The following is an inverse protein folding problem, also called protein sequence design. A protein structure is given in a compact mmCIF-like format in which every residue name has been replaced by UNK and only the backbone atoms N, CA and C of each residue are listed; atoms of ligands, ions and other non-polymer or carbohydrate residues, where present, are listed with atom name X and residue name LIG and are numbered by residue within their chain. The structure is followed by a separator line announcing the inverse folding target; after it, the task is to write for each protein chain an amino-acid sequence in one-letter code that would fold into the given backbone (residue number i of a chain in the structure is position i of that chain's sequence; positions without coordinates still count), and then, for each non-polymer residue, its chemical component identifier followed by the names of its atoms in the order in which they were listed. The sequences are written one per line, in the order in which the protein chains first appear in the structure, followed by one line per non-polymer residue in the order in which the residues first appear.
data_IF_320790025740
#
_entry.id   IF_320790025740
#
_cell.length_a   1.000
_cell.length_b   1.000
_cell.length_c   1.000
_cell.angle_alpha   90.00
_cell.angle_beta   90.00
_cell.angle_gamma   90.00
#
_symmetry.space_group_name_H-M   'P 1'
#
loop_
_entity.id
_entity.type
_entity.pdbx_description
1 polymer ?
#
# COMPACT_ATOMS: atom_id res chain seq x y z
N UNK A 1 -16.07 1.34 -7.39
CA UNK A 1 -15.04 2.64 -7.37
C UNK A 1 -14.22 2.47 -7.79
N UNK A 2 -13.47 3.52 -8.22
CA UNK A 2 -12.27 3.57 -9.30
C UNK A 2 -11.27 4.23 -8.47
N UNK A 3 -10.11 3.48 -8.24
CA UNK A 3 -8.78 3.78 -7.69
C UNK A 3 -8.11 4.84 -8.78
N UNK A 4 -8.22 4.69 -9.85
CA UNK A 4 -7.47 5.10 -10.94
C UNK A 4 -5.71 4.59 -10.99
N UNK A 5 -5.54 4.53 -12.13
CA UNK A 5 -4.24 3.49 -12.15
C UNK A 5 -2.69 3.87 -11.39
N UNK A 6 -3.10 5.85 -11.09
CA UNK A 6 -1.57 6.12 -9.90
C UNK A 6 -2.42 6.50 -8.81
N UNK A 7 -2.27 6.07 -7.62
CA UNK A 7 -2.19 6.92 -6.40
C UNK A 7 -1.06 7.22 -5.49
N UNK A 8 -1.16 7.76 -4.35
CA UNK A 8 -0.14 8.01 -3.84
C UNK A 8 -0.10 6.90 -2.18
N UNK A 9 0.72 6.72 -1.86
CA UNK A 9 0.61 5.97 -0.02
C UNK A 9 2.24 7.12 0.67
N UNK A 10 1.11 7.37 1.65
CA UNK A 10 1.53 7.97 3.21
C UNK A 10 1.12 8.21 4.12
N UNK A 11 1.96 7.89 5.64
CA UNK A 11 1.10 8.23 6.50
C UNK A 11 0.80 9.67 6.87
N UNK A 12 -0.05 9.79 8.12
CA UNK A 12 0.09 11.46 8.62
C UNK A 12 1.47 11.69 9.38
N UNK A 13 2.44 10.87 9.77
CA UNK A 13 3.38 11.01 10.36
C UNK A 13 4.13 12.12 10.36
N UNK A 14 4.72 12.42 8.81
CA UNK A 14 5.53 13.47 8.27
C UNK A 14 5.03 14.98 8.75
N UNK A 15 3.89 15.28 8.69
CA UNK A 15 3.09 16.32 8.91
C UNK A 15 2.10 16.55 9.81
N UNK A 16 1.23 15.87 10.54
CA UNK A 16 0.60 15.15 10.97
C UNK A 16 -1.06 15.45 10.97
N UNK A 17 -2.27 15.10 11.13
CA UNK A 17 -3.21 14.48 10.80
C UNK A 17 -3.81 15.36 10.71
N UNK A 18 -3.57 16.88 11.48
CA UNK A 18 -4.14 18.03 11.27
C UNK A 18 -4.66 18.89 9.86
N UNK A 19 -2.96 18.41 9.10
CA UNK A 19 -2.93 18.85 7.69
C UNK A 19 -3.13 17.81 6.78
N UNK A 20 -3.63 16.66 7.00
CA UNK A 20 -4.01 15.61 5.91
C UNK A 20 -5.19 16.21 5.10
N UNK A 21 -6.35 16.86 5.20
CA UNK A 21 -6.89 17.50 4.47
C UNK A 21 -6.35 18.54 3.75
N UNK A 22 -5.25 18.81 3.69
CA UNK A 22 -4.20 20.03 2.81
C UNK A 22 -3.65 19.31 1.85
N UNK A 23 -3.45 17.90 2.55
CA UNK A 23 -2.14 17.23 1.60
C UNK A 23 -2.93 16.32 0.82
N UNK A 24 -4.46 15.86 1.31
CA UNK A 24 -5.76 15.08 0.31
C UNK A 24 -6.04 16.19 -1.20
N UNK A 25 -5.78 17.83 -0.86
CA UNK A 25 -6.35 18.52 -2.61
C UNK A 25 -5.43 18.83 -2.93
N UNK A 26 -4.13 18.42 -2.29
CA UNK A 26 -3.19 18.06 -3.34
C UNK A 26 -2.91 17.16 -4.01
N UNK A 27 -3.00 16.18 -3.77
CA UNK A 27 -3.25 14.76 -4.24
C UNK A 27 -4.26 14.79 -5.46
N UNK A 28 -5.39 15.00 -4.82
CA UNK A 28 -6.14 14.99 -6.08
C UNK A 28 -6.25 16.13 -6.97
N UNK A 29 -5.80 17.37 -6.89
CA UNK A 29 -5.09 18.40 -7.65
C UNK A 29 -4.41 17.62 -9.04
N UNK A 30 -3.14 16.90 -8.13
CA UNK A 30 -2.17 16.35 -9.27
C UNK A 30 -3.40 15.43 -10.05
N UNK A 31 -4.20 14.95 -9.90
CA UNK A 31 -4.95 13.90 -10.58
C UNK A 31 -4.70 12.59 -9.90
N UNK A 32 -4.27 12.33 -8.67
CA UNK A 32 -4.14 11.06 -8.14
C UNK A 32 -5.31 10.35 -7.90
N UNK A 33 -5.33 8.98 -8.29
CA UNK A 33 -6.54 8.92 -7.99
C UNK A 33 -7.16 7.94 -6.84
N UNK A 34 -6.19 7.63 -5.64
CA UNK A 34 -6.39 7.25 -4.65
C UNK A 34 -5.22 7.71 -3.18
N UNK A 35 -5.45 7.58 -2.24
CA UNK A 35 -4.48 7.91 -1.23
C UNK A 35 -4.98 6.50 0.02
N UNK A 36 -3.52 6.07 -0.12
CA UNK A 36 -3.44 4.72 0.53
C UNK A 36 -2.81 5.32 2.10
N UNK A 37 -3.50 5.55 3.25
CA UNK A 37 -3.30 5.81 4.26
C UNK A 37 -2.11 4.92 5.13
N UNK A 38 -1.19 5.17 5.38
CA UNK A 38 -0.18 4.32 6.38
C UNK A 38 -0.14 4.24 7.19
N UNK A 39 0.62 3.59 8.02
CA UNK A 39 1.02 3.50 9.48
C UNK A 39 -0.01 3.34 10.45
N UNK A 40 -0.78 1.85 10.09
CA UNK A 40 -2.01 1.22 10.41
C UNK A 40 -3.44 1.81 10.92
N UNK A 41 -3.69 3.04 9.67
CA UNK A 41 -4.85 3.96 10.32
C UNK A 41 -6.18 2.77 10.89
N UNK A 42 -7.14 3.60 11.65
CA UNK A 42 -8.69 2.84 11.48
C UNK A 42 -8.90 3.70 10.54
N UNK A 43 -10.24 2.81 10.65
CA UNK A 43 -11.52 3.86 9.42
C UNK A 43 -11.77 4.90 9.43
N UNK A 44 -12.05 5.49 10.57
CA UNK A 44 -12.46 6.79 10.66
C UNK A 44 -11.45 8.10 10.87
N UNK A 45 -9.89 7.71 10.73
CA UNK A 45 -8.74 8.49 10.16
C UNK A 45 -9.04 8.68 8.98
N UNK A 46 -9.85 8.24 8.11
CA UNK A 46 -9.83 8.63 6.68
C UNK A 46 -10.44 10.09 6.24
N UNK A 47 -11.39 9.91 7.58
CA UNK A 47 -12.34 10.99 7.64
C UNK A 47 -11.49 12.78 6.55
N UNK A 48 -10.51 13.13 7.11
CA UNK A 48 -9.76 14.23 7.00
C UNK A 48 -9.66 14.08 4.97
N UNK A 49 -9.43 13.38 4.60
CA UNK A 49 -8.71 12.66 3.74
C UNK A 49 -10.31 12.72 2.52
N UNK A 50 -11.39 12.06 2.80
CA UNK A 50 -13.00 12.19 2.43
C UNK A 50 -13.18 13.55 2.45
N UNK A 51 -13.16 14.37 3.35
CA UNK A 51 -13.82 15.20 4.01
C UNK A 51 -13.35 16.60 3.42
N UNK A 52 -11.97 16.60 2.57
CA UNK A 52 -11.55 18.00 1.88
C UNK A 52 -11.39 17.46 0.62
N UNK A 53 -12.01 16.59 0.09
CA UNK A 53 -11.82 15.91 -1.65
C UNK A 53 -12.78 15.90 -2.24
N UNK A 54 -13.06 15.48 -3.23
CA UNK A 54 -14.46 15.15 -4.11
C UNK A 54 -14.66 13.99 -4.72
N UNK A 55 -13.10 13.15 -5.24
CA UNK A 55 -13.19 12.22 -6.19
C UNK A 55 -12.57 11.04 -5.33
N UNK A 56 -11.24 11.75 -4.57
CA UNK A 56 -10.22 10.91 -4.13
C UNK A 56 -10.89 9.45 -3.51
N UNK A 57 -10.47 8.61 -3.65
CA UNK A 57 -10.67 7.17 -2.87
C UNK A 57 -9.64 7.46 -1.41
N UNK A 58 -9.79 7.28 -0.67
CA UNK A 58 -9.02 6.94 0.53
C UNK A 58 -8.91 5.57 1.14
N UNK A 59 -7.84 4.87 1.23
CA UNK A 59 -7.65 3.52 1.52
C UNK A 59 -6.91 3.33 2.73
N UNK A 60 -7.31 2.26 4.06
CA UNK A 60 -6.47 1.89 4.81
C UNK A 60 -4.95 1.32 3.68
N UNK A 61 -3.97 1.88 4.24
CA UNK A 61 -2.63 0.85 4.06
C UNK A 61 -1.99 0.85 4.95
N UNK A 62 -2.16 -0.16 5.93
CA UNK A 62 -3.39 -1.16 6.25
C UNK A 62 -4.04 -1.13 7.50
N UNK A 63 -5.22 -1.22 7.96
CA UNK A 63 -5.65 -2.14 9.22
C UNK A 63 -5.19 -2.98 9.72
N UNK A 64 -4.69 -2.83 10.46
CA UNK A 64 -4.13 -4.01 11.14
C UNK A 64 -5.18 -4.61 12.14
N UNK A 65 -5.15 -6.02 11.91
CA UNK A 65 -6.48 -6.58 12.51
C UNK A 65 -6.07 -7.12 14.13
N UNK A 66 -5.50 -6.97 14.36
CA UNK A 66 -4.37 -7.00 15.97
C UNK A 66 -4.78 -6.05 16.70
N UNK A 67 -4.93 -5.16 16.00
CA UNK A 67 -5.26 -3.23 16.44
C UNK A 67 -6.62 -2.96 16.75
N UNK A 68 -7.86 -3.92 15.78
CA UNK A 68 -8.82 -3.41 15.33
C UNK A 68 -9.69 -4.35 15.77
N UNK A 69 -11.05 -3.65 16.27
CA UNK A 69 -12.13 -4.37 16.69
C UNK A 69 -12.67 -4.68 15.26
N UNK A 70 -13.28 -5.89 14.83
CA UNK A 70 -13.83 -6.20 13.36
C UNK A 70 -15.68 -5.26 13.30
N UNK A 71 -16.30 -5.29 14.48
CA UNK A 71 -17.43 -4.43 14.47
C UNK A 71 -17.34 -3.47 14.58
N UNK A 72 -16.52 -2.66 15.10
CA UNK A 72 -16.06 -1.27 15.54
C UNK A 72 -15.80 -0.80 13.62
N UNK A 73 -14.89 -1.61 13.26
CA UNK A 73 -14.49 -1.03 11.78
C UNK A 73 -15.39 -1.00 10.99
N UNK A 74 -16.72 -2.26 10.99
CA UNK A 74 -18.07 -2.49 10.34
C UNK A 74 -18.25 -1.08 10.04
N UNK A 75 -18.35 -0.64 11.49
CA UNK A 75 -19.37 0.16 11.73
C UNK A 75 -18.98 2.15 11.47
N UNK A 76 -17.32 1.79 11.69
CA UNK A 76 -17.07 3.38 11.01
C UNK A 76 -16.85 2.55 9.39
N UNK A 77 -17.08 1.72 8.94
CA UNK A 77 -16.56 1.74 7.50
C UNK A 77 -18.38 2.50 6.90
N UNK A 78 -18.99 1.38 7.43
CA UNK A 78 -20.78 2.03 7.04
C UNK A 78 -20.64 3.78 7.15
N UNK A 79 -20.48 3.96 8.43
CA UNK A 79 -20.69 5.95 8.42
C UNK A 79 -19.84 6.48 7.08
N UNK A 80 -18.54 6.28 6.98
CA UNK A 80 -17.80 6.84 6.00
C UNK A 80 -18.63 6.76 4.79
N UNK A 81 -18.68 5.29 4.47
CA UNK A 81 -19.56 5.18 2.75
C UNK A 81 -21.06 5.83 2.97
N UNK A 82 -21.77 5.61 3.46
CA UNK A 82 -22.49 6.40 4.26
C UNK A 82 -22.44 8.16 3.13
N UNK A 83 -21.16 9.07 4.23
CA UNK A 83 -20.98 10.33 3.94
C UNK A 83 -20.06 10.57 2.84
N UNK A 84 -19.53 9.58 2.05
CA UNK A 84 -18.50 9.76 0.80
C UNK A 84 -18.74 8.08 0.34
N UNK A 85 -19.77 8.37 -0.55
CA UNK A 85 -20.53 6.66 -1.48
C UNK A 85 -19.09 6.25 -2.35
N UNK A 86 -18.75 5.20 -2.66
CA UNK A 86 -17.58 4.98 -3.36
C UNK A 86 -16.36 5.29 -3.64
N UNK A 87 -15.90 5.92 -2.22
CA UNK A 87 -14.51 6.43 -2.17
C UNK A 87 -13.51 5.78 -0.94
N UNK A 88 -14.04 4.58 -0.63
CA UNK A 88 -13.24 3.85 1.04
C UNK A 88 -13.23 2.80 0.38
N UNK A 89 -12.33 2.66 0.76
CA UNK A 89 -11.74 0.75 0.21
C UNK A 89 -10.80 0.80 1.41
N UNK A 90 -11.51 -0.29 2.24
CA UNK A 90 -10.66 -1.07 3.68
C UNK A 90 -9.59 -1.97 3.15
N UNK A 91 -8.00 -1.51 3.38
CA UNK A 91 -7.15 -2.23 3.25
C UNK A 91 -6.97 -2.98 4.74
N UNK A 92 -6.84 -4.41 4.41
CA UNK A 92 -6.58 -4.99 5.84
C UNK A 92 -5.39 -5.49 5.43
N UNK A 93 -4.54 -5.83 6.81
CA UNK A 93 -3.49 -6.39 6.95
C UNK A 93 -3.29 -7.33 8.40
N UNK A 94 -2.27 -8.35 8.41
CA UNK A 94 -1.97 -9.01 9.66
C UNK A 94 -0.83 -8.59 10.26
N UNK A 95 -0.06 -7.99 9.71
CA UNK A 95 1.12 -6.97 10.43
C UNK A 95 2.40 -8.31 10.46
N UNK A 96 3.07 -7.98 11.42
CA UNK A 96 4.21 -9.10 11.45
C UNK A 96 4.53 -9.67 12.80
N UNK A 97 5.09 -10.76 12.71
CA UNK A 97 5.13 -11.03 14.12
C UNK A 97 6.56 -10.37 15.09
N UNK A 98 7.34 -9.74 14.24
CA UNK A 98 8.33 -9.13 14.99
C UNK A 98 7.66 -7.73 15.74
N UNK A 99 6.42 -7.10 15.01
CA UNK A 99 5.83 -6.14 15.31
C UNK A 99 4.70 -6.15 16.48
N UNK A 100 4.53 -7.61 16.78
CA UNK A 100 3.18 -7.93 17.73
C UNK A 100 3.53 -9.46 18.81
N UNK A 101 3.29 -9.55 19.70
CA UNK A 101 3.30 -10.69 20.72
C UNK A 101 1.87 -11.23 20.06
N UNK A 102 0.89 -11.12 19.80
CA UNK A 102 -0.32 -11.94 19.78
C UNK A 102 -0.10 -12.22 17.94
N UNK A 103 0.79 -12.52 17.53
CA UNK A 103 1.08 -12.96 16.20
C UNK A 103 0.99 -14.23 16.23
N UNK A 104 -0.65 -14.55 16.04
CA UNK A 104 -0.84 -16.64 15.59
C UNK A 104 -1.04 -16.81 14.65
N UNK A 105 -1.15 -17.72 14.11
CA UNK A 105 -1.90 -18.10 13.46
C UNK A 105 -2.38 -17.45 12.24
N UNK A 106 -1.80 -16.73 11.43
CA UNK A 106 -1.62 -15.04 10.46
C UNK A 106 -3.67 -15.88 9.80
N UNK A 107 -3.08 -16.68 8.88
CA UNK A 107 -4.43 -17.03 8.04
C UNK A 107 -5.72 -17.29 8.63
N UNK A 108 -5.47 -17.76 9.65
CA UNK A 108 -6.86 -17.98 10.71
C UNK A 108 -7.19 -16.48 11.15
N UNK A 109 -6.63 -15.52 11.36
CA UNK A 109 -6.47 -14.70 12.18
C UNK A 109 -7.16 -14.05 10.85
N UNK A 110 -6.69 -13.47 10.04
CA UNK A 110 -7.30 -12.94 9.10
C UNK A 110 -8.81 -13.08 8.73
N UNK A 111 -9.06 -14.71 8.62
CA UNK A 111 -10.09 -15.16 8.27
C UNK A 111 -11.44 -14.73 9.19
N UNK A 112 -10.84 -15.13 10.75
CA UNK A 112 -11.78 -14.96 11.67
C UNK A 112 -12.12 -13.07 11.47
N UNK A 113 -10.96 -12.30 11.50
CA UNK A 113 -11.67 -10.98 11.52
C UNK A 113 -12.99 -10.94 10.31
N UNK A 114 -12.28 -11.67 8.79
CA UNK A 114 -13.42 -10.82 7.77
C UNK A 114 -14.81 -11.90 8.13
N UNK A 115 -14.80 -13.28 8.94
CA UNK A 115 -16.08 -13.89 8.72
C UNK A 115 -17.14 -12.72 10.15
N UNK A 116 -16.12 -11.87 10.59
CA UNK A 116 -16.86 -10.90 12.14
C UNK A 116 -17.38 -9.89 11.29
N UNK A 117 -16.30 -9.14 10.22
CA UNK A 117 -16.95 -8.05 9.33
C UNK A 117 -18.18 -8.46 8.56
N UNK A 118 -18.31 -10.14 8.06
CA UNK A 118 -19.41 -10.56 7.22
C UNK A 118 -20.98 -11.15 7.93
N UNK A 119 -20.10 -11.01 9.54
CA UNK A 119 -21.50 -11.21 10.37
C UNK A 119 -21.80 -9.94 11.26
N UNK A 120 -20.94 -9.11 10.76
CA UNK A 120 -20.95 -7.48 11.28
C UNK A 120 -22.62 -7.68 10.76
N UNK A 121 -23.48 -6.16 11.88
CA UNK A 121 -24.81 -5.69 11.41
C UNK A 121 -24.85 -4.62 10.22
N UNK A 122 -23.45 -3.96 9.98
CA UNK A 122 -23.65 -3.16 8.77
C UNK A 122 -22.05 -3.67 7.83
N UNK A 123 -22.00 -5.04 7.47
CA UNK A 123 -20.86 -5.63 7.14
C UNK A 123 -20.43 -4.38 5.62
N UNK A 124 -18.80 -4.72 5.54
CA UNK A 124 -18.21 -4.13 4.61
C UNK A 124 -18.48 -4.91 3.31
N UNK A 125 -18.65 -4.30 2.22
CA UNK A 125 -18.57 -4.75 0.48
C UNK A 125 -17.42 -5.67 0.62
N UNK A 126 -17.59 -6.91 -0.03
CA UNK A 126 -16.50 -7.85 -0.19
C UNK A 126 -15.54 -6.95 -1.46
N UNK A 127 -16.17 -6.29 -2.64
CA UNK A 127 -15.77 -5.70 -3.51
C UNK A 127 -14.67 -4.38 -3.18
N UNK A 128 -15.02 -3.69 -2.14
CA UNK A 128 -14.55 -2.63 -1.53
C UNK A 128 -13.60 -2.85 0.11
N UNK A 129 -13.09 -4.14 0.04
CA UNK A 129 -12.05 -4.19 0.90
C UNK A 129 -10.74 -5.08 0.08
N UNK A 130 -9.54 -5.06 0.47
CA UNK A 130 -8.59 -5.64 -0.10
C UNK A 130 -7.81 -6.06 0.96
N UNK A 131 -7.07 -7.40 1.13
CA UNK A 131 -5.91 -7.99 1.79
C UNK A 131 -4.72 -7.35 1.28
N UNK A 132 -3.43 -7.08 2.59
CA UNK A 132 -2.31 -6.80 2.38
C UNK A 132 -1.66 -8.39 2.41
N UNK A 133 -1.66 -8.76 1.44
CA UNK A 133 -0.84 -10.60 0.88
C UNK A 133 -0.13 -10.57 -0.04
N UNK A 134 0.54 -11.28 0.78
CA UNK A 134 2.33 -11.88 -0.07
C UNK A 134 2.45 -13.56 -0.47
N UNK A 135 2.22 -14.02 0.94
CA UNK A 135 2.32 -15.63 0.80
C UNK A 135 1.00 -16.17 -0.27
N UNK A 136 1.60 -17.35 -0.60
CA UNK A 136 0.30 -17.84 -1.56
C UNK A 136 -0.91 -18.17 -0.75
N UNK A 137 -1.21 -18.28 0.19
CA UNK A 137 -2.26 -18.96 0.74
C UNK A 137 -3.26 -17.98 1.45
N UNK A 138 -2.47 -16.62 1.91
CA UNK A 138 -2.84 -15.37 1.81
C UNK A 138 -3.43 -14.54 0.68
N UNK A 139 -2.83 -14.71 -0.75
CA UNK A 139 -3.53 -14.27 -1.75
C UNK A 139 -4.99 -15.66 -2.12
N UNK A 140 -4.76 -16.24 -1.67
CA UNK A 140 -5.89 -17.41 -1.94
C UNK A 140 -6.78 -16.67 -1.71
N UNK A 141 -6.99 -16.40 -0.31
CA UNK A 141 -7.89 -15.57 0.72
C UNK A 141 -8.70 -14.36 -0.27
N UNK A 142 -7.62 -13.38 -0.07
CA UNK A 142 -7.80 -12.38 -1.23
C UNK A 142 -8.44 -12.60 -2.11
N UNK A 143 -8.27 -13.55 -3.13
CA UNK A 143 -9.07 -13.65 -4.07
C UNK A 143 -10.33 -14.09 -4.02
N UNK A 144 -10.73 -15.23 -3.19
CA UNK A 144 -11.62 -15.17 -2.22
C UNK A 144 -12.93 -14.55 -1.77
N UNK A 145 -12.27 -13.92 -1.30
CA UNK A 145 -13.51 -13.06 0.02
C UNK A 145 -13.08 -11.03 -0.19
N UNK A 146 -12.06 -11.18 -1.34
CA UNK A 146 -11.91 -9.29 -1.15
C UNK A 146 -11.66 -8.88 -2.77
N UNK A 147 -11.87 -7.72 -3.13
CA UNK A 147 -11.53 -7.05 -3.98
C UNK A 147 -10.26 -7.77 -4.77
N UNK A 148 -9.38 -7.77 -4.10
CA UNK A 148 -8.04 -8.47 -4.58
C UNK A 148 -6.77 -8.08 -3.11
N UNK A 149 -5.38 -7.36 -4.22
CA UNK A 149 -4.72 -7.23 -2.51
C UNK A 149 -3.85 -5.92 -3.14
N UNK A 150 -3.74 -5.64 -1.56
CA UNK A 150 -2.50 -4.19 -2.09
C UNK A 150 -1.17 -4.89 -1.68
N UNK A 151 -0.10 -4.89 -2.34
CA UNK A 151 1.08 -5.20 -2.25
C UNK A 151 2.29 -4.04 -1.79
N UNK A 152 2.93 -4.67 -0.71
CA UNK A 152 4.18 -3.60 -0.06
C UNK A 152 5.09 -3.83 -0.24
N UNK A 153 6.26 -3.24 -1.02
CA UNK A 153 7.93 -3.84 -0.20
C UNK A 153 7.84 -5.00 -1.38
N UNK A 154 7.58 -4.77 -2.66
CA UNK A 154 7.70 -5.74 -3.82
C UNK A 154 9.00 -5.75 -5.04
N UNK A 155 9.00 -6.27 -5.71
CA UNK A 155 9.52 -6.16 -7.22
C UNK A 155 8.13 -6.47 -8.16
N UNK A 156 8.55 -5.66 -9.35
CA UNK A 156 7.47 -6.29 -10.73
C UNK A 156 7.32 -7.64 -10.63
N UNK A 157 8.36 -8.67 -10.48
CA UNK A 157 8.24 -9.79 -10.44
C UNK A 157 7.26 -10.44 -9.40
N UNK A 158 7.61 -9.95 -8.07
CA UNK A 158 6.27 -10.62 -7.35
C UNK A 158 4.81 -10.13 -7.63
N UNK A 159 4.40 -9.01 -8.56
CA UNK A 159 3.37 -8.18 -8.95
C UNK A 159 2.87 -9.46 -9.57
N UNK A 160 3.97 -10.10 -10.79
CA UNK A 160 3.58 -10.93 -11.43
C UNK A 160 2.60 -12.00 -11.15
N UNK A 161 3.63 -12.56 -9.72
CA UNK A 161 2.88 -13.93 -9.30
C UNK A 161 1.32 -13.48 -8.84
N UNK A 162 1.71 -12.89 -7.83
CA UNK A 162 0.11 -12.20 -7.46
C UNK A 162 -0.81 -11.62 -8.56
N UNK A 163 -0.78 -11.23 -9.52
CA UNK A 163 -1.88 -11.12 -10.53
C UNK A 163 -2.26 -13.01 -10.80
N UNK A 164 -0.95 -13.86 -11.34
CA UNK A 164 -1.23 -14.89 -11.53
C UNK A 164 -1.89 -15.45 -10.90
N UNK A 165 -1.98 -15.78 -9.40
CA UNK A 165 -2.42 -16.17 -8.42
C UNK A 165 -4.14 -15.37 -8.12
N UNK A 166 -4.29 -14.22 -8.41
CA UNK A 166 -5.03 -13.83 -8.19
C UNK A 166 -6.68 -14.18 -9.39
N UNK A 167 -5.82 -13.59 -10.47
CA UNK A 167 -6.25 -14.24 -12.06
C UNK A 167 -7.30 -12.78 -12.43
N UNK A 168 -8.17 -13.07 -13.41
CA UNK A 168 -8.29 -11.93 -14.27
C UNK A 168 -9.33 -11.10 -13.32
N UNK A 169 -9.70 -9.60 -13.17
CA UNK A 169 -11.06 -8.84 -12.23
C UNK A 169 -10.59 -9.06 -11.04
N UNK A 170 -9.50 -9.36 -10.37
CA UNK A 170 -9.34 -8.67 -8.78
C UNK A 170 -8.22 -7.82 -9.02
N UNK A 171 -8.01 -6.88 -8.55
CA UNK A 171 -7.32 -5.95 -7.63
C UNK A 171 -5.80 -6.40 -7.37
N UNK A 172 -4.68 -5.89 -7.97
CA UNK A 172 -3.44 -5.87 -8.05
C UNK A 172 -2.92 -4.63 -7.56
N UNK A 173 -2.84 -3.85 -6.31
CA UNK A 173 -2.44 -2.60 -6.12
C UNK A 173 -1.03 -2.63 -5.26
N UNK A 174 0.09 -2.91 -6.07
CA UNK A 174 1.23 -2.63 -5.24
C UNK A 174 1.57 -1.29 -4.73
N UNK A 175 2.15 -1.04 -3.55
CA UNK A 175 2.92 -0.01 -3.08
C UNK A 175 4.36 0.39 -4.21
N UNK A 176 4.89 1.55 -4.14
CA UNK A 176 6.09 1.68 -4.82
C UNK A 176 7.06 2.86 -3.87
N UNK A 177 7.67 2.77 -2.88
CA UNK A 177 8.84 3.11 -2.09
C UNK A 177 10.04 4.05 -3.39
N UNK A 178 10.47 5.25 -2.81
CA UNK A 178 11.25 5.79 -4.00
C UNK A 178 12.06 7.29 -3.68
N UNK A 179 13.27 7.52 -4.04
CA UNK A 179 13.81 8.59 -3.97
C UNK A 179 14.07 9.04 -5.15
N UNK A 180 13.39 10.03 -5.21
CA UNK A 180 13.68 11.45 -6.06
C UNK A 180 14.91 12.34 -5.85
N UNK A 181 15.87 11.77 -6.18
CA UNK A 181 17.06 11.85 -6.04
C UNK A 181 18.42 11.46 -7.15
N UNK A 182 18.87 12.29 -7.93
CA UNK A 182 19.30 11.65 -9.17
C UNK A 182 20.97 11.80 -8.74
N UNK A 183 21.52 12.25 -7.67
CA UNK A 183 22.69 12.09 -6.88
C UNK A 183 22.57 10.25 -6.20
N UNK A 184 23.37 9.53 -7.02
CA UNK A 184 23.23 8.12 -6.37
C UNK A 184 23.60 7.32 -4.70
N UNK A 185 24.52 7.76 -4.56
CA UNK A 185 25.41 7.38 -3.44
C UNK A 185 23.82 7.88 -2.74
N UNK A 186 23.69 9.46 -2.40
CA UNK A 186 22.99 10.11 -1.58
C UNK A 186 21.33 9.22 -1.57
N UNK A 187 21.08 8.89 -2.75
CA UNK A 187 19.64 8.45 -2.88
C UNK A 187 19.27 6.71 -2.38
N UNK A 188 20.56 6.00 -2.75
CA UNK A 188 20.57 4.94 -2.31
C UNK A 188 20.90 4.60 -1.03
N UNK A 189 21.22 5.50 -0.07
CA UNK A 189 21.41 5.42 1.11
C UNK A 189 20.30 5.83 2.00
N UNK A 190 19.28 6.77 1.50
CA UNK A 190 17.90 7.01 1.97
C UNK A 190 17.14 5.67 1.41
N UNK A 191 17.41 5.32 0.15
CA UNK A 191 16.64 3.59 0.32
C UNK A 191 16.89 2.42 0.99
N UNK A 192 18.24 2.10 0.92
CA UNK A 192 18.37 1.24 2.00
C UNK A 192 18.03 1.48 3.15
N UNK A 193 18.46 2.96 4.13
CA UNK A 193 18.15 3.04 5.50
C UNK A 193 16.23 2.65 5.60
N UNK A 194 15.68 2.76 4.78
CA UNK A 194 14.00 2.45 4.94
C UNK A 194 13.92 0.83 4.61
N UNK A 195 14.80 0.31 3.29
CA UNK A 195 14.97 -1.13 2.84
C UNK A 195 15.06 -1.93 4.29
N UNK A 196 16.12 -1.47 5.43
CA UNK A 196 16.48 -2.34 6.70
C UNK A 196 15.45 -2.78 7.31
N UNK A 197 13.76 -1.66 7.04
CA UNK A 197 12.67 -1.70 8.38
C UNK A 197 12.28 -3.45 7.98
N UNK A 198 12.44 -3.61 6.49
CA UNK A 198 11.99 -4.52 5.67
C UNK A 198 12.56 -5.45 5.42
N UNK A 199 13.62 -5.60 5.29
CA UNK A 199 14.81 -6.64 5.28
C UNK A 199 15.12 -7.71 6.59
N UNK A 200 14.68 -7.22 7.55
CA UNK A 200 14.51 -7.71 9.21
C UNK A 200 13.34 -8.31 9.26
N UNK A 201 12.45 -8.28 8.29
CA UNK A 201 10.75 -9.28 8.67
C UNK A 201 10.57 -10.32 7.21
N UNK A 202 10.53 -11.71 7.49
CA UNK A 202 10.81 -12.82 7.51
C UNK A 202 9.89 -12.99 5.74
N UNK A 203 8.44 -12.38 6.52
CA UNK A 203 7.67 -12.25 4.94
C UNK A 203 7.81 -11.51 4.04
N UNK A 204 8.54 -10.43 4.29
CA UNK A 204 9.28 -9.51 2.98
C UNK A 204 10.35 -10.34 2.51
N UNK A 205 11.29 -10.98 3.00
CA UNK A 205 12.44 -11.92 3.23
C UNK A 205 11.84 -12.68 1.57
N UNK A 206 11.07 -13.38 2.65
CA UNK A 206 10.21 -14.66 1.83
C UNK A 206 9.75 -14.62 0.45
N UNK A 207 8.93 -13.41 0.18
CA UNK A 207 8.24 -12.73 -0.89
C UNK A 207 9.60 -11.94 -1.91
N UNK A 208 10.72 -11.88 -1.51
CA UNK A 208 11.68 -11.78 -2.25
C UNK A 208 12.42 -12.35 -3.33
N UNK A 209 13.02 -13.64 -2.25
CA UNK A 209 13.21 -14.97 -2.67
C UNK A 209 12.24 -15.34 -3.57
N UNK A 210 10.90 -15.51 -3.31
CA UNK A 210 9.97 -16.18 -4.25
C UNK A 210 10.08 -15.62 -5.58
N UNK A 211 10.28 -14.08 -5.95
CA UNK A 211 10.41 -13.14 -6.59
C UNK A 211 11.39 -13.41 -7.35
N UNK A 212 12.85 -13.97 -7.21
CA UNK A 212 14.01 -14.35 -7.99
C UNK A 212 15.15 -13.82 -7.16
N UNK A 213 15.41 -13.24 -6.18
CA UNK A 213 16.42 -12.53 -5.67
C UNK A 213 17.00 -13.51 -4.50
N UNK A 214 18.34 -13.81 -4.34
CA UNK A 214 18.68 -14.59 -3.14
C UNK A 214 19.09 -14.76 -2.33
N UNK A 215 19.75 -15.82 -1.24
CA UNK A 215 19.78 -14.80 0.35
C UNK A 215 21.17 -13.83 0.00
N UNK A 216 21.82 -13.89 -1.17
CA UNK A 216 23.17 -12.52 -0.54
C UNK A 216 22.66 -11.45 -1.05
N UNK A 217 21.10 -11.33 -1.77
CA UNK A 217 20.57 -10.24 -2.12
C UNK A 217 19.86 -9.83 -0.93
N UNK A 218 19.17 -10.40 -0.48
CA UNK A 218 18.45 -9.68 0.74
C UNK A 218 19.66 -9.83 2.33
N UNK A 219 20.76 -10.16 2.21
CA UNK A 219 21.81 -10.08 3.85
C UNK A 219 22.27 -8.87 3.50
N UNK A 220 22.90 -8.32 4.47
CA UNK A 220 24.02 -7.27 4.71
C UNK A 220 23.08 -5.76 4.38
N UNK A 221 21.77 -5.97 4.51
CA UNK A 221 21.13 -4.52 4.37
C UNK A 221 20.70 -4.31 2.42
N UNK A 222 20.74 -5.10 1.78
CA UNK A 222 20.10 -5.42 0.33
C UNK A 222 21.15 -5.17 -0.37
N UNK A 223 21.13 -6.24 -1.57
CA UNK A 223 22.29 -5.56 -2.59
C UNK A 223 21.66 -4.27 -3.65
N UNK A 224 22.93 -3.74 -4.22
CA UNK A 224 22.18 -2.59 -5.29
C UNK A 224 21.33 -2.98 -6.16
N UNK A 225 21.22 -4.74 -6.44
CA UNK A 225 20.13 -4.85 -7.49
C UNK A 225 18.41 -5.02 -6.77
N UNK A 226 18.49 -5.32 -5.21
CA UNK A 226 17.68 -5.40 -4.49
C UNK A 226 17.04 -4.32 -4.76
N UNK A 227 17.75 -3.28 -4.09
CA UNK A 227 17.69 -2.10 -3.41
C UNK A 227 17.21 -0.67 -5.15
N UNK A 228 17.76 -1.32 -5.68
CA UNK A 228 17.57 -0.50 -6.88
C UNK A 228 15.89 -0.72 -8.00
N UNK A 229 15.37 -2.16 -7.41
CA UNK A 229 14.14 -2.84 -7.80
C UNK A 229 13.16 -1.91 -7.16
N UNK A 230 13.43 -2.51 -5.41
CA UNK A 230 12.05 -2.39 -5.00
C UNK A 230 12.02 -0.94 -4.01
N UNK A 231 13.47 0.18 -4.08
CA UNK A 231 12.87 1.81 -3.93
C UNK A 231 13.84 2.00 -5.13
N UNK A 232 13.22 2.21 -6.01
CA UNK A 232 14.13 2.75 -7.20
C UNK A 232 14.77 4.39 -6.87
N UNK A 233 15.76 4.87 -7.71
CA UNK A 233 16.33 6.55 -7.21
C UNK A 233 16.11 6.88 -8.57
N UNK A 234 16.42 8.19 -8.50
CA UNK A 234 16.76 8.93 -10.11
C UNK A 234 15.47 10.24 -9.74
N UNK A 235 15.23 10.37 -11.57
CA UNK A 235 14.25 11.68 -11.67
C UNK A 235 12.83 10.71 -11.56
N UNK A 236 12.07 12.00 -12.03
CA UNK A 236 10.60 11.35 -11.72
C UNK A 236 10.48 10.48 -13.14
N UNK A 237 11.03 10.62 -14.13
CA UNK A 237 10.87 10.08 -15.18
C UNK A 237 11.33 8.52 -15.47
N UNK A 238 12.87 8.23 -14.35
CA UNK A 238 13.28 6.89 -14.18
C UNK A 238 12.32 6.02 -13.43
N UNK A 239 11.70 6.92 -12.14
CA UNK A 239 10.82 6.08 -11.32
C UNK A 239 9.26 5.77 -12.12
N UNK A 240 8.83 6.34 -12.77
CA UNK A 240 7.99 6.10 -13.84
C UNK A 240 7.87 4.91 -14.60
N UNK A 241 9.70 4.72 -15.17
CA UNK A 241 9.56 3.19 -15.57
C UNK A 241 9.83 2.28 -14.57
N UNK A 242 9.82 2.31 -13.12
CA UNK A 242 9.29 1.23 -12.43
C UNK A 242 8.18 1.02 -12.30
N UNK A 243 7.00 2.13 -12.48
CA UNK A 243 5.74 1.94 -12.00
C UNK A 243 5.15 1.54 -13.17
N UNK A 244 5.39 1.46 -14.57
CA UNK A 244 5.27 0.80 -15.56
C UNK A 244 5.62 -0.48 -15.03
N UNK A 245 6.68 -0.41 -15.25
CA UNK A 245 7.31 -2.30 -14.51
C UNK A 245 6.43 -2.92 -14.17
N UNK A 246 5.43 -1.89 -13.33
CA UNK A 246 4.71 -2.85 -12.23
C UNK A 246 2.94 -3.00 -12.98
N UNK A 247 2.85 -2.22 -14.17
CA UNK A 247 1.61 -2.28 -14.02
C UNK A 247 1.95 -2.93 -15.72
N UNK A 248 2.96 -3.10 -16.46
CA UNK A 248 2.82 -4.19 -17.23
C UNK A 248 2.98 -5.60 -16.64
N UNK A 249 3.56 -6.26 -15.32
CA UNK A 249 3.50 -7.52 -14.19
C UNK A 249 2.47 -7.51 -14.45
N UNK A 250 0.95 -6.80 -14.63
CA UNK A 250 -0.29 -6.80 -14.20
C UNK A 250 -1.06 -6.27 -13.48
N UNK A 251 -0.21 -5.23 -12.38
CA UNK A 251 -1.09 -4.00 -11.29
C UNK A 251 -2.16 -3.37 -11.99
N UNK A 252 -3.11 -3.34 -11.42
CA UNK A 252 -3.92 -2.25 -11.89
C UNK A 252 -4.12 -0.90 -11.17
N UNK A 253 -3.44 -1.12 -10.37
CA UNK A 253 -3.11 0.47 -9.62
C UNK A 253 -1.93 0.29 -8.95
N UNK A 254 -0.92 1.52 -9.09
CA UNK A 254 0.59 1.84 -8.69
C UNK A 254 0.34 2.81 -7.60
N UNK A 255 0.56 2.89 -6.09
CA UNK A 255 0.54 4.01 -5.40
C UNK A 255 2.12 3.88 -4.88
N UNK A 256 2.51 5.19 -5.54
CA UNK A 256 4.04 5.94 -5.24
C UNK A 256 4.19 6.58 -4.01
N UNK A 257 5.14 6.20 -2.90
CA UNK A 257 5.85 6.69 -1.74
C UNK A 257 7.23 7.77 -2.02
N UNK A 258 7.11 8.65 -1.82
CA UNK A 258 8.05 9.25 -2.31
C UNK A 258 8.66 9.69 -0.62
N UNK A 259 10.53 9.20 -0.32
CA UNK A 259 10.98 9.28 0.38
C UNK A 259 11.88 10.56 0.78
N UNK A 260 12.60 10.89 2.00
CA UNK A 260 13.86 11.56 1.98
C UNK A 260 13.27 13.42 1.95
N UNK A 261 11.65 13.32 1.96
CA UNK A 261 11.02 14.72 2.18
C UNK A 261 10.46 14.98 3.72
N UNK A 262 10.65 16.05 4.41
CA UNK A 262 9.95 16.41 5.80
C UNK A 262 8.99 17.12 5.66
N UNK A 263 7.74 16.44 5.75
CA UNK A 263 6.04 16.75 5.86
C UNK A 263 5.53 16.45 4.80
N UNK A 264 4.95 17.33 3.86
CA UNK A 264 4.08 16.84 2.74
C UNK A 264 4.70 16.92 1.64
N UNK A 265 5.40 16.08 0.79
CA UNK A 265 5.88 15.49 -0.27
C UNK A 265 5.05 16.13 -1.43
N UNK A 266 5.57 17.64 -1.46
CA UNK A 266 4.97 18.40 -2.32
C UNK A 266 5.74 18.49 -3.90
N UNK A 267 7.16 18.59 -3.31
CA UNK A 267 7.91 18.56 -4.44
C UNK A 267 7.90 17.03 -5.39
N UNK A 268 8.15 16.13 -4.93
CA UNK A 268 8.04 14.92 -5.21
C UNK A 268 7.05 14.55 -5.71
N UNK A 269 5.77 14.28 -5.33
CA UNK A 269 4.28 14.53 -5.75
C UNK A 269 3.67 14.77 -7.10
N UNK A 270 4.10 16.51 -7.66
CA UNK A 270 4.63 17.27 -8.13
C UNK A 270 4.66 16.42 -9.82
N UNK A 271 6.70 16.20 -8.77
CA UNK A 271 7.34 15.74 -10.12
C UNK A 271 6.79 14.59 -10.73
N UNK A 272 6.24 13.54 -9.77
CA UNK A 272 5.67 12.10 -10.65
C UNK A 272 4.61 12.21 -10.79
N UNK A 273 3.12 13.34 -10.92
CA UNK A 273 2.27 13.60 -10.95
C UNK A 273 2.55 14.12 -12.89
N UNK A 274 3.29 14.67 -13.25
CA UNK A 274 4.04 15.34 -14.41
C UNK A 274 4.17 14.09 -15.23
N UNK A 275 5.05 12.82 -14.71
CA UNK A 275 5.97 11.95 -14.98
C UNK A 275 4.87 10.69 -15.36
N UNK A 276 3.56 10.52 -14.74
CA UNK A 276 3.24 9.41 -14.64
C UNK A 276 1.09 9.84 -15.35
N UNK A 277 0.93 10.64 -14.82
CA UNK A 277 -0.53 11.07 -15.47
C UNK A 277 -0.30 12.40 -16.29
N UNK A 278 0.78 12.91 -16.76
CA UNK A 278 0.73 13.77 -17.83
C UNK A 278 0.12 15.89 -17.64
#
# INVERSE_FOLDING_TARGET
MQLGTIGVWTSYRPFGPARAGEAAKLVEQLGFGAWWVGGSPQVRDLRPVLAATSTLVAATGILNVWRSDPLETAADDAELRAAFPGRLMLGIGIGHPEATSDYRRPLTAMRSFLDALDASPTPTPPDERCLAALAPKMLDLARARTAGTHLYFVSPEHTRLARHRLGPGKLVAPELACVLDTDTDRARAVARAYAQSYLGLGNYTRALLDSGFTEADVADGGSDRLIDTVVPQGSAGQIAEHVRAHLDAGADHVCVQPLGEDGIPRASWTALARALIG
#
